data_IF_911284313052
#
_entry.id   IF_911284313052
#
_cell.length_a   1.000
_cell.length_b   1.000
_cell.length_c   1.000
_cell.angle_alpha   90.00
_cell.angle_beta   90.00
_cell.angle_gamma   90.00
#
_symmetry.space_group_name_H-M   'P 1'
#
loop_
_entity.id
_entity.type
_entity.pdbx_description
1 polymer ?
#
# COMPACT_ATOMS: atom_id res chain seq x y z
N UNK A 1 -12.39 -3.08 5.52
CA UNK A 1 -12.44 -2.50 7.07
C UNK A 1 -11.10 -1.53 6.58
N UNK A 2 -10.16 -2.84 5.94
CA UNK A 2 -8.86 -2.32 6.22
C UNK A 2 -8.15 -0.75 5.44
N UNK A 3 -8.92 -1.11 4.36
CA UNK A 3 -8.70 0.18 3.35
C UNK A 3 -9.23 1.55 3.78
N UNK A 4 -10.05 1.15 4.41
CA UNK A 4 -11.04 1.89 5.20
C UNK A 4 -10.32 2.76 6.18
N UNK A 5 -9.68 1.96 7.29
CA UNK A 5 -8.55 2.45 7.91
C UNK A 5 -7.32 3.03 7.47
N UNK A 6 -6.67 2.76 6.16
CA UNK A 6 -5.68 3.01 5.25
C UNK A 6 -6.23 4.68 5.42
N UNK A 7 -7.32 4.78 4.46
CA UNK A 7 -8.19 6.21 3.96
C UNK A 7 -7.76 7.11 4.98
N UNK A 8 -8.29 7.13 6.27
CA UNK A 8 -8.50 7.55 7.32
C UNK A 8 -7.29 8.07 7.74
N UNK A 9 -6.16 7.04 7.78
CA UNK A 9 -4.84 7.08 8.22
C UNK A 9 -4.40 8.27 6.97
N UNK A 10 -4.18 8.14 6.45
CA UNK A 10 -3.68 9.05 5.13
C UNK A 10 -4.30 10.53 5.42
N UNK A 11 -6.22 10.33 5.28
CA UNK A 11 -6.60 11.50 5.76
C UNK A 11 -5.96 12.63 7.00
N UNK A 12 -5.52 11.89 7.90
CA UNK A 12 -4.78 12.57 9.06
C UNK A 12 -3.66 12.79 9.03
N UNK A 13 -2.71 12.65 7.86
CA UNK A 13 -1.84 12.61 7.80
C UNK A 13 -1.07 13.22 6.80
N UNK A 14 -2.36 13.70 5.71
CA UNK A 14 -1.53 14.52 5.00
C UNK A 14 -1.60 15.65 4.84
N UNK A 15 -0.46 16.12 3.98
CA UNK A 15 0.19 17.58 4.09
C UNK A 15 -0.57 18.50 3.11
N UNK A 16 -1.26 17.92 1.50
CA UNK A 16 -1.58 19.03 0.76
C UNK A 16 -2.92 17.67 0.61
N UNK A 17 -4.05 18.68 -0.51
CA UNK A 17 -5.11 18.10 -0.96
C UNK A 17 -5.27 16.94 -1.58
N UNK A 18 -4.40 17.03 -2.41
CA UNK A 18 -4.38 15.64 -3.34
C UNK A 18 -2.66 15.41 -2.89
N UNK A 19 -2.62 14.59 -1.93
CA UNK A 19 -1.21 13.85 -2.27
C UNK A 19 -1.07 12.82 -2.84
N UNK A 20 0.46 12.65 -3.30
CA UNK A 20 0.87 11.44 -3.93
C UNK A 20 1.05 10.04 -2.79
N UNK A 21 0.27 9.31 -3.07
CA UNK A 21 0.55 7.72 -2.47
C UNK A 21 0.92 6.95 -3.61
N UNK A 22 1.52 6.02 -3.22
CA UNK A 22 2.32 5.12 -3.94
C UNK A 22 2.44 3.71 -3.19
N UNK A 23 1.17 2.78 -3.72
CA UNK A 23 1.26 1.38 -3.63
C UNK A 23 2.41 0.49 -3.87
N UNK A 24 3.07 0.10 -2.82
CA UNK A 24 4.31 -0.82 -3.44
C UNK A 24 4.42 -2.45 -3.49
N UNK A 25 4.28 -3.37 -4.87
CA UNK A 25 4.91 -4.31 -4.15
C UNK A 25 6.12 -4.58 -3.03
N UNK A 26 6.63 -5.91 -2.31
CA UNK A 26 7.40 -5.92 -1.70
C UNK A 26 7.66 -7.45 -1.36
N UNK A 27 8.80 -7.90 -1.47
CA UNK A 27 9.14 -9.22 -1.66
C UNK A 27 8.71 -10.24 -0.13
N UNK A 28 8.36 -11.81 -0.55
CA UNK A 28 7.88 -12.56 0.59
C UNK A 28 7.85 -13.80 0.33
N UNK A 29 7.96 -14.95 1.01
CA UNK A 29 8.68 -16.04 1.31
C UNK A 29 7.38 -16.83 0.63
N UNK A 30 5.84 -16.90 0.50
CA UNK A 30 4.84 -17.21 0.43
C UNK A 30 3.79 -16.58 -0.68
N UNK A 31 3.46 -16.83 -1.75
CA UNK A 31 2.48 -15.92 -2.21
C UNK A 31 1.07 -15.94 -1.29
N UNK A 32 0.80 -14.49 -1.47
CA UNK A 32 -0.24 -13.53 -0.42
C UNK A 32 -1.73 -13.22 -1.47
N UNK A 33 -2.56 -13.23 -1.60
CA UNK A 33 -3.64 -13.24 -2.12
C UNK A 33 -3.77 -11.72 -1.98
N UNK A 34 -4.25 -11.33 -3.59
CA UNK A 34 -4.41 -9.60 -4.50
C UNK A 34 -5.60 -8.81 -3.35
N UNK A 35 -6.09 -9.57 -2.38
CA UNK A 35 -7.12 -9.10 -1.57
C UNK A 35 -7.40 -7.85 -1.08
N UNK A 36 -6.23 -7.50 -0.54
CA UNK A 36 -5.33 -6.71 0.53
C UNK A 36 -5.07 -5.33 -0.80
N UNK A 37 -4.67 -5.78 -1.72
CA UNK A 37 -3.91 -4.41 -2.72
C UNK A 37 -5.47 -3.99 -3.46
N UNK A 38 -5.93 -5.25 -3.86
CA UNK A 38 -6.69 -4.50 -4.60
C UNK A 38 -8.10 -3.24 -3.60
N UNK A 39 -8.46 -4.03 -2.68
CA UNK A 39 -9.32 -3.65 -1.91
C UNK A 39 -8.82 -1.88 -1.39
N UNK A 40 -7.67 -1.96 -1.33
CA UNK A 40 -6.56 -0.40 -1.34
C UNK A 40 -6.30 0.30 -2.48
N UNK A 41 -6.49 -0.43 -3.61
CA UNK A 41 -6.43 0.48 -5.33
C UNK A 41 -7.69 1.00 -5.78
N UNK A 42 -8.75 0.09 -5.02
CA UNK A 42 -10.82 0.49 -5.00
C UNK A 42 -10.80 2.21 -4.14
N UNK A 43 -10.29 2.26 -2.67
CA UNK A 43 -10.63 3.35 -1.91
C UNK A 43 -9.34 4.35 -2.51
N UNK A 44 -8.34 4.09 -2.99
CA UNK A 44 -7.24 5.29 -3.39
C UNK A 44 -8.44 5.57 -4.95
N UNK A 45 -8.83 5.05 -5.83
CA UNK A 45 -9.35 4.91 -6.90
C UNK A 45 -10.63 6.32 -7.21
N UNK A 46 -10.89 6.05 -5.77
CA UNK A 46 -12.53 7.18 -5.17
C UNK A 46 -11.85 8.32 -4.58
N UNK A 47 -10.76 8.86 -4.80
CA UNK A 47 -10.42 9.88 -4.25
C UNK A 47 -9.44 10.83 -5.50
N UNK A 48 -9.45 11.75 -4.67
CA UNK A 48 -8.32 13.00 -6.01
C UNK A 48 -7.15 12.97 -5.57
N UNK A 49 -6.41 11.85 -5.24
CA UNK A 49 -5.00 11.53 -5.09
C UNK A 49 -4.27 10.90 -6.28
N UNK A 50 -3.00 11.37 -6.30
CA UNK A 50 -1.66 11.21 -7.12
C UNK A 50 -1.82 9.54 -7.06
N UNK A 51 -2.70 8.64 -7.42
CA UNK A 51 -2.44 7.25 -7.05
C UNK A 51 -1.38 6.79 -8.03
N UNK A 52 -0.26 5.87 -7.39
CA UNK A 52 0.74 5.11 -8.41
C UNK A 52 0.44 3.63 -7.67
N UNK A 53 0.76 2.40 -8.88
CA UNK A 53 0.53 1.18 -8.07
C UNK A 53 2.66 1.00 -8.67
N UNK A 54 3.02 0.67 -7.90
CA UNK A 54 4.29 -0.29 -8.59
C UNK A 54 4.59 -1.58 -8.02
N UNK A 55 5.30 -2.35 -9.22
CA UNK A 55 5.64 -3.67 -9.28
C UNK A 55 6.50 -4.13 -10.43
N UNK A 56 6.81 -5.32 -9.77
CA UNK A 56 7.98 -5.70 -10.84
C UNK A 56 6.50 -6.40 -11.91
N UNK A 57 7.20 -6.63 -13.50
CA UNK A 57 6.29 -7.39 -14.47
C UNK A 57 6.06 -8.80 -13.93
N UNK A 58 4.51 -8.88 -14.10
CA UNK A 58 3.70 -10.36 -14.14
C UNK A 58 3.34 -10.40 -12.36
N UNK A 59 3.39 -8.59 -11.79
CA UNK A 59 2.12 -9.09 -10.77
C UNK A 59 1.58 -7.62 -10.95
N UNK A 60 0.86 -7.65 -11.97
CA UNK A 60 -0.73 -6.56 -12.22
C UNK A 60 -2.02 -6.86 -11.39
N UNK A 61 -2.47 -5.92 -11.10
CA UNK A 61 -3.99 -6.25 -10.56
C UNK A 61 -4.67 -6.31 -11.62
N UNK A 62 -5.77 -6.77 -11.63
CA UNK A 62 -6.78 -6.84 -12.26
C UNK A 62 -6.99 -5.62 -12.98
N UNK A 63 -7.50 -5.27 -13.98
CA UNK A 63 -7.43 -3.92 -14.57
C UNK A 63 -8.53 -3.37 -14.34
N UNK A 64 -10.19 -4.18 -13.76
CA UNK A 64 -10.64 -3.48 -12.95
C UNK A 64 -10.20 -2.66 -11.23
N UNK A 65 -9.31 -3.10 -10.88
CA UNK A 65 -8.73 -3.07 -9.75
C UNK A 65 -7.34 -1.76 -9.73
N UNK A 66 -6.86 -1.79 -11.06
CA UNK A 66 -6.05 -0.99 -11.64
C UNK A 66 -6.68 0.77 -11.85
N UNK A 67 -7.91 0.56 -12.45
CA UNK A 67 -8.87 1.61 -12.52
C UNK A 67 -8.28 3.11 -13.28
N UNK A 68 -8.14 4.15 -12.64
CA UNK A 68 -7.47 5.22 -13.17
C UNK A 68 -5.81 5.34 -12.46
N UNK A 69 -5.54 4.72 -11.94
CA UNK A 69 -3.90 4.59 -11.03
C UNK A 69 -3.02 4.48 -12.15
N UNK A 70 -1.80 5.17 -12.17
CA UNK A 70 -0.63 4.81 -13.14
C UNK A 70 0.14 3.92 -12.44
N UNK A 71 0.87 2.96 -13.27
CA UNK A 71 1.52 1.68 -13.05
C UNK A 71 3.12 2.39 -13.51
N UNK A 72 3.83 1.97 -12.55
CA UNK A 72 4.81 2.34 -12.83
C UNK A 72 5.74 1.15 -12.44
N UNK A 73 6.68 0.35 -13.30
CA UNK A 73 7.43 -0.79 -13.27
C UNK A 73 8.83 -0.84 -12.37
N UNK A 74 9.40 1.17 -11.89
CA UNK A 74 10.59 1.68 -11.51
C UNK A 74 10.48 1.65 -10.46
N UNK A 75 10.18 0.92 -9.38
CA UNK A 75 10.24 1.74 -7.85
C UNK A 75 10.72 2.95 -7.19
N UNK A 76 11.83 3.24 -7.89
CA UNK A 76 12.41 4.74 -7.68
C UNK A 76 11.97 5.49 -8.03
N UNK A 77 11.51 5.40 -9.12
CA UNK A 77 10.75 6.33 -10.04
C UNK A 77 9.49 6.76 -9.60
N UNK A 78 8.61 5.33 -9.29
CA UNK A 78 7.18 5.27 -8.63
C UNK A 78 7.12 6.35 -7.31
N UNK A 79 8.08 6.18 -6.64
CA UNK A 79 8.48 6.73 -5.13
C UNK A 79 8.98 7.96 -4.97
N UNK A 80 9.53 8.96 -6.23
CA UNK A 80 10.09 10.35 -6.12
C UNK A 80 8.77 11.08 -6.03
N UNK A 81 8.74 12.28 -5.07
CA UNK A 81 8.08 13.18 -4.92
C UNK A 81 6.88 12.26 -3.81
N UNK A 82 6.75 11.43 -3.88
CA UNK A 82 5.96 10.73 -3.02
C UNK A 82 5.33 11.37 -1.28
N UNK A 83 4.20 10.91 -0.63
CA UNK A 83 4.09 11.66 0.40
C UNK A 83 3.48 10.01 1.14
N UNK A 84 3.02 8.95 1.02
CA UNK A 84 2.92 8.32 1.49
C UNK A 84 3.20 6.71 0.90
N UNK A 85 3.81 5.65 1.40
CA UNK A 85 4.15 4.50 1.09
C UNK A 85 3.62 3.36 1.70
N UNK A 86 3.03 2.72 0.88
CA UNK A 86 1.95 1.59 1.27
C UNK A 86 2.82 0.72 0.88
N UNK A 87 3.22 -0.28 1.78
CA UNK A 87 3.87 -1.49 1.03
C UNK A 87 3.43 -2.61 1.01
N UNK A 88 2.97 -3.79 0.48
CA UNK A 88 2.48 -4.86 0.34
C UNK A 88 2.53 -6.03 -0.75
N UNK A 89 2.81 -7.27 -0.10
CA UNK A 89 3.00 -8.39 -1.40
C UNK A 89 1.94 -8.94 -1.65
N UNK A 90 1.72 -9.30 -2.77
CA UNK A 90 0.51 -10.11 -3.34
C UNK A 90 1.66 -11.01 -4.79
N UNK A 91 0.85 -12.13 -4.76
CA UNK A 91 1.06 -12.79 -6.17
C UNK A 91 0.54 -12.66 -7.12
N UNK A 92 1.11 -13.01 -8.37
CA UNK A 92 0.50 -13.13 -9.90
C UNK A 92 -0.98 -13.44 -9.97
N UNK A 93 -1.29 -12.48 -10.72
CA UNK A 93 -3.02 -13.03 -10.92
C UNK A 93 -2.67 -13.78 -12.46
N UNK A 94 -2.19 -13.38 -13.28
CA UNK A 94 -2.99 -13.87 -14.21
C UNK A 94 -2.22 -15.12 -14.99
N UNK A 95 -3.10 -16.13 -15.79
CA UNK A 95 -2.10 -17.00 -16.71
C UNK A 95 -1.63 -18.08 -15.27
N UNK A 96 -0.17 -19.05 -16.07
CA UNK A 96 -0.14 -20.06 -14.91
C UNK A 96 0.65 -19.94 -14.76
N UNK A 97 0.71 -18.44 -14.09
CA UNK A 97 1.58 -17.65 -12.94
C UNK A 97 0.62 -17.45 -11.49
N UNK A 98 -0.66 -17.63 -12.03
CA UNK A 98 -1.53 -17.42 -10.60
C UNK A 98 -1.32 -18.03 -9.70
N UNK A 99 -1.08 -17.27 -8.61
CA UNK A 99 -0.87 -17.50 -7.11
C UNK A 99 0.16 -18.17 -7.08
N UNK A 100 1.40 -17.51 -7.86
CA UNK A 100 3.40 -18.09 -7.58
C UNK A 100 3.57 -16.60 -7.61
N UNK A 101 5.20 -17.00 -6.96
CA UNK A 101 6.00 -16.41 -6.64
C UNK A 101 6.99 -16.68 -7.85
N UNK A 102 6.75 -14.90 -8.51
CA UNK A 102 7.80 -15.26 -9.46
C UNK A 102 8.95 -14.18 -9.11
N UNK A 103 8.79 -13.18 -8.27
CA UNK A 103 10.40 -12.73 -8.44
C UNK A 103 10.25 -12.80 -6.69
N UNK A 104 11.61 -12.90 -6.34
CA UNK A 104 12.38 -12.46 -4.55
C UNK A 104 13.25 -11.47 -4.81
N UNK A 105 13.12 -10.92 -5.75
CA UNK A 105 13.85 -9.56 -5.72
C UNK A 105 14.35 -9.12 -4.18
N UNK A 106 15.10 -8.75 -3.46
CA UNK A 106 14.99 -7.98 -2.32
C UNK A 106 15.08 -6.07 -3.09
N UNK A 107 15.60 -6.27 -3.95
CA UNK A 107 15.69 -4.33 -3.97
C UNK A 107 14.27 -3.70 -4.17
N UNK A 108 13.19 -4.70 -4.04
CA UNK A 108 11.64 -4.34 -3.56
C UNK A 108 11.59 -4.09 -2.28
N UNK A 109 12.75 -4.17 -1.67
CA UNK A 109 12.50 -4.14 -0.10
C UNK A 109 12.01 -2.68 -0.23
N UNK A 110 11.25 -2.30 0.75
CA UNK A 110 11.17 -0.88 1.27
C UNK A 110 12.50 -0.36 1.84
N UNK A 111 13.64 0.76 1.73
CA UNK A 111 14.45 0.92 3.04
C UNK A 111 14.82 2.30 2.64
N UNK A 112 15.34 2.67 3.44
CA UNK A 112 16.01 4.40 3.63
C UNK A 112 16.44 4.54 2.11
N UNK A 113 16.66 4.12 1.19
CA UNK A 113 17.63 4.36 -0.04
C UNK A 113 16.00 5.03 -1.30
N UNK A 114 15.01 4.08 -0.67
CA UNK A 114 13.75 4.07 -1.13
C UNK A 114 13.09 5.34 -1.02
N UNK A 115 13.21 5.93 0.09
CA UNK A 115 13.02 6.68 1.02
C UNK A 115 13.32 7.91 0.69
N UNK A 116 14.81 8.08 0.61
CA UNK A 116 15.30 9.36 0.31
C UNK A 116 14.82 9.98 -0.63
N UNK A 117 14.23 9.68 -1.89
CA UNK A 117 13.36 10.08 -3.13
C UNK A 117 12.45 10.80 -3.19
N UNK A 118 11.47 10.45 -2.26
CA UNK A 118 10.06 10.85 -1.59
C UNK A 118 10.01 12.24 -0.84
N UNK A 119 8.80 12.39 -0.79
CA UNK A 119 8.43 14.22 -0.34
C UNK A 119 8.63 13.65 1.26
N UNK A 120 9.48 13.38 1.89
CA UNK A 120 9.60 13.09 3.49
C UNK A 120 8.15 12.07 3.47
N UNK A 121 7.40 11.25 2.68
CA UNK A 121 6.54 10.49 2.85
C UNK A 121 6.44 9.22 3.99
N UNK A 122 5.66 9.10 4.80
CA UNK A 122 5.30 8.04 5.39
C UNK A 122 4.70 6.81 4.88
N UNK A 123 5.95 5.83 5.67
CA UNK A 123 5.50 4.48 5.37
C UNK A 123 3.93 3.97 6.14
N UNK A 124 3.88 3.32 5.38
CA UNK A 124 2.21 2.28 5.90
C UNK A 124 2.10 0.67 5.62
N UNK A 125 1.95 0.24 6.71
CA UNK A 125 1.70 -1.57 6.17
C UNK A 125 0.20 -2.00 6.83
N UNK A 126 -0.58 -2.56 6.35
CA UNK A 126 -1.60 -3.57 7.16
C UNK A 126 -1.54 -3.97 8.22
N UNK A 127 -0.36 -4.38 9.13
CA UNK A 127 0.25 -5.54 9.54
C UNK A 127 -0.68 -6.99 9.38
N UNK A 128 0.55 -8.12 10.01
CA UNK A 128 1.43 -7.64 10.43
C UNK A 128 2.62 -7.66 9.32
N UNK A 129 3.91 -7.33 9.75
CA UNK A 129 4.92 -6.91 8.74
C UNK A 129 5.76 -7.87 8.79
N UNK A 130 6.62 -8.43 7.25
CA UNK A 130 7.54 -8.89 7.72
C UNK A 130 9.23 -8.09 7.57
N UNK A 131 10.07 -7.86 8.56
CA UNK A 131 10.77 -6.49 8.59
C UNK A 131 12.32 -7.50 8.22
N UNK A 132 12.82 -6.30 7.06
CA UNK A 132 14.18 -6.79 6.91
C UNK A 132 13.61 -7.60 5.15
N UNK A 133 12.60 -7.86 5.08
CA UNK A 133 11.83 -8.35 4.09
C UNK A 133 11.04 -6.91 3.51
N UNK A 134 9.97 -7.23 3.88
CA UNK A 134 8.88 -6.38 3.36
C UNK A 134 9.31 -4.73 3.17
N UNK A 135 10.01 -4.45 4.30
CA UNK A 135 10.47 -3.34 5.10
C UNK A 135 11.54 -3.38 5.98
N UNK A 136 12.86 -2.16 5.99
CA UNK A 136 14.05 -2.59 6.96
C UNK A 136 13.81 -1.88 8.21
N UNK A 137 14.32 -2.33 9.06
CA UNK A 137 14.30 -1.95 10.41
C UNK A 137 14.54 -0.52 10.59
N UNK A 138 15.67 0.32 9.84
CA UNK A 138 15.04 1.98 9.86
C UNK A 138 14.02 2.70 9.67
N UNK A 139 13.27 2.00 8.55
CA UNK A 139 12.42 2.46 7.83
C UNK A 139 11.22 2.39 9.08
N UNK A 140 10.75 1.37 9.49
CA UNK A 140 9.47 0.79 10.16
C UNK A 140 10.04 1.57 11.55
N UNK A 141 10.61 1.78 12.04
CA UNK A 141 11.11 2.47 13.61
C UNK A 141 11.38 3.59 13.16
N UNK A 142 11.16 4.54 11.97
CA UNK A 142 11.40 5.72 12.13
C UNK A 142 10.22 6.57 12.22
N UNK A 143 10.48 7.80 12.51
CA UNK A 143 9.11 8.71 12.96
C UNK A 143 8.21 8.99 11.57
N UNK A 144 8.29 8.50 10.24
CA UNK A 144 8.08 8.67 9.00
C UNK A 144 6.90 7.23 9.23
N UNK A 145 7.59 6.17 9.67
CA UNK A 145 6.27 5.01 10.17
C UNK A 145 4.83 5.52 11.02
N UNK A 146 3.79 5.46 10.09
CA UNK A 146 2.46 5.65 10.54
C UNK A 146 1.88 4.24 10.86
N UNK A 147 2.14 3.19 11.03
CA UNK A 147 2.13 1.48 10.87
C UNK A 147 0.89 1.06 12.32
N UNK A 148 1.50 2.19 13.26
CA UNK A 148 0.55 2.08 14.73
C UNK A 148 -0.55 2.91 14.89
N UNK A 149 -0.75 4.11 14.10
CA UNK A 149 -1.76 5.14 13.86
C UNK A 149 -2.86 4.05 12.77
N UNK A 150 -2.32 3.83 11.64
CA UNK A 150 -2.62 3.13 10.34
C UNK A 150 -3.50 1.45 11.04
N UNK A 151 -2.93 1.24 12.37
CA UNK A 151 -3.41 -0.45 13.11
C UNK A 151 -4.54 0.06 14.17
N UNK A 152 -4.71 1.18 14.74
CA UNK A 152 -5.71 1.77 15.52
C UNK A 152 -6.72 2.20 14.77
N UNK A 153 -6.26 2.85 13.49
CA UNK A 153 -7.58 3.60 13.06
C UNK A 153 -8.57 2.26 12.22
N UNK A 154 -8.37 1.36 12.64
CA UNK A 154 -9.50 -0.20 12.35
C UNK A 154 -10.17 -0.18 13.47
N UNK A 155 -10.19 0.25 14.48
CA UNK A 155 -11.23 0.33 15.43
C UNK A 155 -12.44 1.31 14.94
N UNK A 156 -11.97 2.73 14.82
CA UNK A 156 -12.57 4.06 14.05
C UNK A 156 -13.38 2.96 12.99
N UNK A 157 -12.65 2.78 11.90
CA UNK A 157 -13.08 2.12 10.82
C UNK A 157 -14.60 0.84 11.20
N UNK A 158 -14.22 0.12 12.00
CA UNK A 158 -14.99 -0.98 12.18
C UNK A 158 -16.59 -0.16 12.93
N UNK A 159 -16.17 0.57 13.81
CA UNK A 159 -16.90 1.36 14.64
C UNK A 159 -18.22 2.18 13.51
N UNK A 160 -17.86 3.28 12.89
CA UNK A 160 -18.43 3.71 11.51
C UNK A 160 -19.13 2.47 10.64
N UNK A 161 -18.86 1.54 10.11
CA UNK A 161 -19.29 0.68 9.83
C UNK A 161 -20.09 0.61 10.56
N UNK A 162 -20.20 -0.48 11.60
CA UNK A 162 -21.15 -0.85 12.57
C UNK A 162 -22.15 -0.10 12.55
N UNK A 163 -21.78 1.18 13.25
CA UNK A 163 -23.24 2.26 13.36
C UNK A 163 -23.71 2.63 12.34
N UNK A 164 -23.45 2.15 10.84
CA UNK A 164 -23.78 2.37 9.53
C UNK A 164 -24.89 1.37 9.52
N UNK A 165 -24.77 0.05 9.66
CA UNK A 165 -25.23 -1.11 9.27
C UNK A 165 -26.35 -0.98 10.29
N UNK A 166 -26.43 0.22 11.75
CA UNK A 166 -27.28 -0.61 12.63
C UNK A 166 -28.39 0.78 12.08
N UNK A 167 -28.07 1.81 11.74
CA UNK A 167 -28.57 2.81 11.22
C UNK A 167 -29.57 2.58 9.97
N UNK A 168 -29.19 1.21 9.22
CA UNK A 168 -30.04 1.18 7.72
C UNK A 168 -30.88 -0.29 8.34
N UNK A 169 -31.09 -0.54 9.63
CA UNK A 169 -32.34 -1.97 10.24
C UNK A 169 -33.21 -0.96 10.38
#
# INVERSE_FOLDING_TARGET
LQSFADLITIEEYKKTVRPKVVMTWAPHPRPLPQAVPNSFAEWMNATDYDFVITHPEGYELAPQFVGNAKVEYDQMKAFEGADFIYAKNWAAYAGDNYGQILSKDREWTVSNRQMEVTNNAFFMHCLPVRRNMIVTDDVIESPQSIVIPEAANREISATVVLKKLLESL
#
